data_IF_152689023987
#
_entry.id   IF_152689023987
#
_cell.length_a   1.000
_cell.length_b   1.000
_cell.length_c   1.000
_cell.angle_alpha   90.00
_cell.angle_beta   90.00
_cell.angle_gamma   90.00
#
_symmetry.space_group_name_H-M   'P 1'
#
loop_
_entity.id
_entity.type
_entity.pdbx_description
1 polymer ?
#
# COMPACT_ATOMS: atom_id res chain seq x y z
N UNK A 1 -6.14 8.15 -4.05
CA UNK A 1 -5.03 7.11 -4.37
C UNK A 1 -5.15 6.86 -5.71
N UNK A 2 -4.57 7.76 -6.79
CA UNK A 2 -4.01 7.29 -7.93
C UNK A 2 -3.39 6.30 -8.35
N UNK A 3 -2.67 6.09 -7.20
CA UNK A 3 -2.22 4.24 -7.63
C UNK A 3 -3.16 2.94 -7.34
N UNK A 4 -4.15 3.29 -6.94
CA UNK A 4 -5.28 1.81 -6.60
C UNK A 4 -5.77 2.16 -8.39
N UNK A 5 -6.36 3.08 -8.97
CA UNK A 5 -6.64 3.25 -10.53
C UNK A 5 -6.07 2.69 -11.40
N UNK A 6 -4.56 2.80 -11.43
CA UNK A 6 -3.58 2.60 -12.33
C UNK A 6 -3.54 0.82 -12.11
N UNK A 7 -4.01 0.28 -11.02
CA UNK A 7 -4.23 -1.00 -10.68
C UNK A 7 -5.29 -1.89 -11.08
N UNK A 8 -6.13 -1.10 -11.19
CA UNK A 8 -7.74 -1.38 -11.62
C UNK A 8 -7.09 -1.81 -13.15
N UNK A 9 -6.60 -0.99 -13.57
CA UNK A 9 -6.30 -1.28 -15.60
C UNK A 9 -5.26 -2.75 -15.35
N UNK A 10 -4.79 -3.29 -14.02
CA UNK A 10 -3.54 -4.63 -14.63
C UNK A 10 -4.20 -5.19 -15.98
N UNK A 11 -3.49 -5.56 -16.37
CA UNK A 11 -4.00 -6.32 -17.69
C UNK A 11 -2.44 -7.04 -18.28
N UNK A 12 -2.26 -8.36 -17.82
CA UNK A 12 -1.53 -9.32 -18.57
C UNK A 12 -1.25 -9.47 -20.04
N UNK A 13 -2.21 -9.00 -20.94
CA UNK A 13 -1.57 -8.96 -22.54
C UNK A 13 -0.94 -7.38 -22.25
N UNK A 14 -0.87 -6.44 -21.58
CA UNK A 14 -0.42 -5.27 -21.54
C UNK A 14 1.00 -5.25 -21.21
N UNK A 15 1.39 -6.47 -20.23
CA UNK A 15 2.78 -6.45 -19.62
C UNK A 15 3.84 -6.77 -20.33
N UNK A 16 5.17 -5.95 -19.47
CA UNK A 16 6.19 -5.54 -20.56
C UNK A 16 7.24 -7.15 -19.77
N UNK A 17 7.94 -7.64 -20.97
CA UNK A 17 8.85 -8.87 -20.60
C UNK A 17 10.14 -8.44 -21.23
N UNK A 18 11.23 -8.30 -20.65
CA UNK A 18 12.49 -8.61 -21.05
C UNK A 18 12.60 -8.90 -22.62
N UNK A 19 12.03 -9.59 -23.26
CA UNK A 19 12.09 -10.06 -24.45
C UNK A 19 10.47 -10.25 -25.15
N UNK A 20 9.96 -9.78 -26.53
CA UNK A 20 8.61 -9.63 -26.63
C UNK A 20 8.13 -11.00 -27.19
N UNK A 21 9.23 -12.01 -27.44
CA UNK A 21 8.75 -12.89 -27.73
C UNK A 21 8.24 -13.68 -26.06
N UNK A 22 8.55 -13.48 -24.88
CA UNK A 22 8.25 -14.04 -23.66
C UNK A 22 6.88 -13.98 -22.99
N UNK A 23 6.48 -12.60 -24.02
CA UNK A 23 4.88 -12.19 -23.83
C UNK A 23 4.05 -12.88 -24.06
N UNK A 24 4.67 -13.47 -25.56
CA UNK A 24 3.48 -14.49 -26.62
C UNK A 24 3.67 -15.72 -25.55
N UNK A 25 5.12 -16.36 -25.15
CA UNK A 25 4.78 -17.78 -24.63
C UNK A 25 4.15 -17.75 -23.33
N UNK A 26 4.61 -17.23 -22.61
CA UNK A 26 3.41 -16.63 -21.31
C UNK A 26 2.05 -16.71 -21.46
N UNK A 27 1.52 -15.60 -22.45
CA UNK A 27 -0.39 -15.22 -22.63
C UNK A 27 -0.59 -17.16 -23.04
N UNK A 28 0.15 -17.62 -23.98
CA UNK A 28 0.13 -19.03 -24.60
C UNK A 28 -0.31 -20.11 -23.36
N UNK A 29 0.44 -19.70 -21.84
CA UNK A 29 0.17 -20.40 -20.87
C UNK A 29 -1.27 -20.25 -20.41
N UNK A 30 -1.90 -19.04 -20.59
CA UNK A 30 -2.72 -18.88 -19.92
C UNK A 30 -4.23 -19.53 -20.74
N UNK A 31 -4.83 -20.38 -20.12
CA UNK A 31 -6.11 -20.78 -20.69
C UNK A 31 -7.31 -19.69 -21.10
N UNK A 32 -7.59 -19.12 -19.76
CA UNK A 32 -8.11 -18.00 -20.03
C UNK A 32 -7.76 -16.67 -19.66
N UNK A 33 -7.41 -15.50 -20.61
CA UNK A 33 -6.46 -14.61 -19.96
C UNK A 33 -7.68 -13.65 -19.34
N UNK A 34 -8.92 -13.71 -19.49
CA UNK A 34 -10.38 -12.68 -19.07
C UNK A 34 -10.10 -13.07 -17.17
N UNK A 35 -10.20 -14.43 -17.13
CA UNK A 35 -10.25 -14.68 -15.52
C UNK A 35 -9.10 -14.68 -14.92
N UNK A 36 -7.55 -14.83 -15.75
CA UNK A 36 -6.87 -14.45 -15.37
C UNK A 36 -6.26 -13.23 -14.63
N UNK A 37 -6.70 -11.92 -15.77
CA UNK A 37 -6.93 -10.70 -15.17
C UNK A 37 -7.60 -10.43 -13.94
N UNK A 38 -8.96 -11.06 -14.00
CA UNK A 38 -9.72 -11.03 -12.52
C UNK A 38 -9.20 -11.52 -11.47
N UNK A 39 -8.82 -12.65 -11.18
CA UNK A 39 -7.77 -13.23 -10.21
C UNK A 39 -6.49 -12.38 -9.81
N UNK A 40 -5.67 -12.08 -10.86
CA UNK A 40 -4.57 -11.29 -10.51
C UNK A 40 -5.37 -9.79 -9.68
N UNK A 41 -5.91 -9.13 -10.59
CA UNK A 41 -6.31 -7.70 -9.82
C UNK A 41 -7.40 -7.92 -8.20
N UNK A 42 -7.69 -9.13 -7.95
CA UNK A 42 -8.24 -9.99 -6.88
C UNK A 42 -7.06 -9.81 -6.07
N UNK A 43 -5.90 -10.86 -6.59
CA UNK A 43 -5.39 -11.00 -5.60
C UNK A 43 -4.32 -9.78 -5.09
N UNK A 44 -4.14 -8.61 -5.69
CA UNK A 44 -3.77 -7.45 -5.55
C UNK A 44 -4.36 -6.25 -4.67
N UNK A 45 -5.80 -6.32 -5.16
CA UNK A 45 -6.66 -4.96 -4.61
C UNK A 45 -7.64 -5.23 -3.22
N UNK A 46 -8.26 -6.71 -3.30
CA UNK A 46 -9.11 -7.21 -2.33
C UNK A 46 -8.93 -6.52 -0.98
N UNK A 47 -9.38 -5.85 -0.64
CA UNK A 47 -9.70 -5.08 0.68
C UNK A 47 -9.25 -6.41 1.97
N UNK A 48 -9.82 -7.07 1.97
CA UNK A 48 -9.40 -8.35 2.68
C UNK A 48 -8.49 -8.92 3.37
N UNK A 49 -7.93 -9.42 1.82
CA UNK A 49 -7.18 -10.49 1.65
C UNK A 49 -6.15 -9.90 0.50
N UNK A 50 -6.21 -9.30 -0.28
CA UNK A 50 -5.44 -8.55 -1.31
C UNK A 50 -3.70 -8.52 -1.03
N UNK A 51 -3.02 -8.36 -1.46
CA UNK A 51 -1.80 -7.71 -1.18
C UNK A 51 -1.62 -6.99 -0.28
N UNK A 52 -2.47 -5.53 -1.18
CA UNK A 52 -1.87 -4.19 -0.36
C UNK A 52 -3.08 -3.97 0.51
N UNK A 53 -3.94 -5.38 1.56
CA UNK A 53 -4.86 -4.78 2.32
C UNK A 53 -3.68 -4.71 3.38
N UNK A 54 -2.59 -5.10 4.07
CA UNK A 54 -1.70 -4.97 4.91
C UNK A 54 -1.10 -3.73 4.90
N UNK A 55 -0.52 -3.51 3.43
CA UNK A 55 0.49 -2.44 3.17
C UNK A 55 -0.26 -0.71 3.47
N UNK A 56 -1.57 -0.50 3.51
CA UNK A 56 -2.44 0.52 4.08
C UNK A 56 -1.99 1.07 5.69
N UNK A 57 -1.88 -0.12 6.56
CA UNK A 57 -1.35 -0.35 8.20
C UNK A 57 -0.06 0.81 7.84
N UNK A 58 0.94 0.45 7.24
CA UNK A 58 2.15 0.76 7.65
C UNK A 58 2.19 2.09 8.21
N UNK A 59 1.75 2.83 6.86
CA UNK A 59 1.60 4.45 6.66
C UNK A 59 0.95 5.23 7.62
N UNK A 60 -0.91 4.58 8.36
CA UNK A 60 -1.45 4.95 9.03
C UNK A 60 -0.76 4.88 10.33
N UNK A 61 -0.22 3.61 10.60
CA UNK A 61 0.39 3.37 11.71
C UNK A 61 1.98 4.05 12.31
N UNK A 62 2.31 4.73 11.15
CA UNK A 62 3.41 5.59 11.43
C UNK A 62 2.86 6.42 11.76
N UNK A 63 1.91 8.05 11.10
CA UNK A 63 1.33 8.86 11.45
C UNK A 63 0.76 9.04 12.80
N UNK A 64 0.26 8.10 13.01
CA UNK A 64 -0.64 7.48 14.60
C UNK A 64 0.67 7.45 15.81
N UNK A 65 1.85 6.78 15.24
CA UNK A 65 2.88 6.87 15.68
C UNK A 65 3.29 8.47 16.25
N UNK A 66 3.48 9.09 15.16
CA UNK A 66 3.95 10.73 15.40
C UNK A 66 2.93 11.60 16.31
N UNK A 67 1.68 11.60 15.71
CA UNK A 67 0.83 12.51 16.95
C UNK A 67 0.89 11.66 18.10
N UNK A 68 1.21 10.76 18.27
CA UNK A 68 1.22 10.01 19.81
C UNK A 68 2.71 10.86 20.64
N UNK A 69 3.34 10.59 19.97
CA UNK A 69 4.92 10.99 19.80
C UNK A 69 5.06 12.64 20.10
N UNK A 70 4.46 13.55 19.22
CA UNK A 70 4.08 15.00 19.63
C UNK A 70 3.31 15.37 21.07
N UNK A 71 2.62 14.80 21.18
CA UNK A 71 1.40 14.59 22.27
C UNK A 71 2.49 14.04 23.57
N UNK A 72 3.35 13.32 24.01
CA UNK A 72 4.45 12.91 24.67
C UNK A 72 5.22 14.07 25.28
N UNK A 73 5.96 14.54 24.13
CA UNK A 73 6.60 15.62 23.81
C UNK A 73 6.00 17.62 24.17
N UNK A 74 4.80 17.36 24.29
CA UNK A 74 4.34 18.98 24.65
C UNK A 74 3.95 18.73 26.09
N UNK A 75 3.47 17.61 26.91
CA UNK A 75 2.98 17.20 27.76
C UNK A 75 4.39 17.43 28.99
N UNK A 76 5.42 17.13 28.50
CA UNK A 76 7.07 16.98 28.91
C UNK A 76 7.31 18.73 28.71
N UNK A 77 6.99 19.20 27.74
CA UNK A 77 7.02 20.97 27.64
C UNK A 77 6.60 21.54 28.88
N UNK A 78 5.28 20.94 28.89
CA UNK A 78 4.31 22.09 29.97
C UNK A 78 4.91 21.57 31.44
N UNK A 79 5.45 20.25 31.67
CA UNK A 79 5.61 19.86 32.89
C UNK A 79 6.93 20.47 33.27
N UNK A 80 7.82 20.99 32.90
CA UNK A 80 9.07 21.25 32.78
C UNK A 80 8.93 23.15 33.10
N UNK A 81 7.78 23.22 32.48
CA UNK A 81 7.52 25.12 32.35
C UNK A 81 6.62 25.45 33.42
N UNK A 82 6.08 24.39 34.01
CA UNK A 82 5.44 24.73 35.51
C UNK A 82 6.31 24.29 36.75
N UNK A 83 6.93 23.58 36.68
CA UNK A 83 8.38 23.33 37.88
C UNK A 83 9.27 24.70 37.63
N UNK A 84 9.17 25.34 36.79
CA UNK A 84 9.72 26.82 36.30
C UNK A 84 9.53 27.65 36.80
N UNK A 85 8.29 27.70 36.69
CA UNK A 85 7.32 28.48 37.45
C UNK A 85 6.66 28.59 38.93
N UNK A 86 7.47 27.67 39.38
CA UNK A 86 6.44 27.37 41.23
C UNK A 86 8.00 27.46 41.88
N UNK A 87 9.48 28.01 41.43
CA UNK A 87 10.18 28.11 41.87
C UNK A 87 11.29 29.19 42.03
#
# INVERSE_FOLDING_TARGET
>A
NEHSRSLERLCVQEMKASRQEDVAMILSKIKNVSDFNKTLRWMILDESDGLFSQWKDAVSLSASLAKMATRCASLDTLERTFERTQG
#
